data_IF_650418029416
#
_entry.id   IF_650418029416
#
_cell.length_a   1.000
_cell.length_b   1.000
_cell.length_c   1.000
_cell.angle_alpha   90.00
_cell.angle_beta   90.00
_cell.angle_gamma   90.00
#
_symmetry.space_group_name_H-M   'P 1'
#
loop_
_entity.id
_entity.type
_entity.pdbx_description
1 polymer ?
#
# COMPACT_ATOMS: atom_id res chain seq x y z
N UNK A 1 62.60 -16.89 -43.75
CA UNK A 1 61.82 -16.21 -42.96
C UNK A 1 60.73 -15.83 -43.11
N UNK A 2 59.62 -17.03 -42.60
CA UNK A 2 58.14 -16.76 -42.89
C UNK A 2 57.36 -15.54 -42.32
N UNK A 3 56.39 -14.72 -43.43
CA UNK A 3 55.84 -13.89 -43.01
C UNK A 3 54.42 -14.32 -42.71
N UNK A 4 53.59 -13.88 -41.40
CA UNK A 4 51.92 -14.26 -41.29
C UNK A 4 51.49 -12.88 -40.45
N UNK A 5 50.66 -12.80 -40.91
CA UNK A 5 49.55 -11.20 -41.04
C UNK A 5 48.23 -12.20 -40.66
N UNK A 6 47.86 -11.62 -39.74
CA UNK A 6 46.39 -11.87 -39.34
C UNK A 6 45.83 -10.65 -38.52
N UNK A 7 45.11 -9.46 -38.48
CA UNK A 7 43.87 -9.59 -38.36
C UNK A 7 42.94 -10.10 -37.70
N UNK A 8 42.31 -9.19 -36.72
CA UNK A 8 41.21 -9.27 -36.51
C UNK A 8 40.71 -9.96 -34.83
N UNK A 9 39.94 -8.95 -33.87
CA UNK A 9 38.61 -8.89 -33.61
C UNK A 9 37.91 -8.12 -32.18
N UNK A 10 37.44 -7.23 -32.33
CA UNK A 10 37.10 -6.49 -31.36
C UNK A 10 35.88 -7.03 -30.53
N UNK A 11 36.02 -7.15 -29.23
CA UNK A 11 34.95 -7.74 -28.18
C UNK A 11 34.66 -6.36 -27.42
N UNK A 12 33.68 -6.15 -27.95
CA UNK A 12 32.48 -4.85 -27.36
C UNK A 12 32.03 -6.22 -26.42
N UNK A 13 32.15 -5.67 -25.10
CA UNK A 13 31.54 -6.29 -23.89
C UNK A 13 30.44 -5.41 -23.03
N UNK A 14 29.23 -6.09 -23.88
CA UNK A 14 28.15 -6.17 -23.25
C UNK A 14 28.04 -6.48 -21.68
N UNK A 15 28.23 -4.96 -20.94
CA UNK A 15 26.96 -5.33 -19.67
C UNK A 15 26.18 -5.50 -19.63
N UNK A 16 25.30 -6.44 -19.65
CA UNK A 16 24.19 -6.76 -19.26
C UNK A 16 24.30 -6.69 -17.86
N UNK A 17 23.67 -5.79 -16.85
CA UNK A 17 23.15 -5.74 -15.93
C UNK A 17 22.30 -6.96 -15.07
N UNK A 18 22.88 -7.69 -14.77
CA UNK A 18 22.19 -8.87 -14.70
C UNK A 18 21.25 -8.07 -12.84
N UNK A 19 20.26 -7.97 -12.86
CA UNK A 19 19.38 -7.52 -12.06
C UNK A 19 18.97 -8.68 -10.73
N UNK A 20 20.08 -9.25 -9.91
CA UNK A 20 20.14 -10.28 -9.29
C UNK A 20 18.21 -9.80 -8.48
N UNK A 21 17.46 -11.10 -8.73
CA UNK A 21 15.79 -11.12 -8.65
C UNK A 21 16.12 -11.53 -6.90
N UNK A 22 16.42 -10.92 -5.94
CA UNK A 22 16.71 -11.04 -4.17
C UNK A 22 15.31 -11.66 -3.98
N UNK A 23 14.95 -12.70 -3.51
CA UNK A 23 14.04 -13.47 -2.88
C UNK A 23 13.74 -12.25 -1.98
N UNK A 24 12.61 -11.74 -1.86
CA UNK A 24 12.21 -10.80 -0.25
C UNK A 24 11.09 -11.72 0.34
N UNK A 25 11.95 -11.97 1.68
CA UNK A 25 10.51 -12.34 2.64
C UNK A 25 9.96 -10.95 3.11
N UNK A 26 8.98 -10.32 2.63
CA UNK A 26 7.83 -9.82 3.37
C UNK A 26 7.24 -10.21 4.79
N UNK A 27 8.16 -9.32 5.25
CA UNK A 27 7.59 -9.59 6.95
C UNK A 27 6.77 -8.90 7.06
N UNK A 28 6.03 -9.55 8.38
CA UNK A 28 4.14 -9.05 8.72
C UNK A 28 4.08 -7.19 8.68
N UNK A 29 5.19 -6.77 8.67
CA UNK A 29 5.15 -4.77 8.18
C UNK A 29 4.32 -4.26 6.99
N UNK A 30 4.45 -5.86 5.97
CA UNK A 30 3.59 -5.22 5.01
C UNK A 30 2.41 -5.31 4.51
N UNK A 31 1.69 -5.72 6.02
CA UNK A 31 0.17 -6.57 5.50
C UNK A 31 -0.30 -4.98 6.25
N UNK A 32 -1.42 -4.56 5.66
CA UNK A 32 -2.32 -3.64 5.90
C UNK A 32 -3.37 -3.96 6.16
N UNK A 33 -3.56 -3.85 7.76
CA UNK A 33 -5.04 -4.66 7.95
C UNK A 33 -6.30 -3.47 7.57
N UNK A 34 -7.78 -4.49 7.32
CA UNK A 34 -8.97 -3.87 6.98
C UNK A 34 -10.15 -4.81 7.24
N UNK A 35 -11.44 -3.84 7.66
CA UNK A 35 -12.29 -4.51 7.99
C UNK A 35 -13.54 -3.75 6.81
N UNK A 36 -14.75 -5.14 6.71
CA UNK A 36 -15.49 -4.93 5.47
C UNK A 36 -16.98 -5.13 6.11
N UNK A 37 -17.87 -4.71 6.07
CA UNK A 37 -19.37 -4.55 6.33
C UNK A 37 -20.15 -4.50 5.11
N UNK A 38 -21.57 -5.17 4.86
CA UNK A 38 -22.33 -4.77 3.85
C UNK A 38 -22.04 -4.49 2.89
N UNK A 39 -21.35 -4.73 1.93
CA UNK A 39 -21.18 -3.87 0.48
C UNK A 39 -19.86 -3.17 0.36
N UNK A 40 -19.63 -2.29 1.70
CA UNK A 40 -18.69 -1.29 1.51
C UNK A 40 -17.34 -1.71 1.08
N UNK A 41 -17.16 -1.16 -0.01
CA UNK A 41 -15.74 -1.13 -0.21
C UNK A 41 -14.63 -0.15 0.05
N UNK A 42 -15.32 0.81 0.88
CA UNK A 42 -14.05 1.41 1.59
C UNK A 42 -13.23 0.47 2.91
N UNK A 43 -12.12 0.22 2.65
CA UNK A 43 -10.76 -0.76 3.48
C UNK A 43 -10.18 0.62 3.90
N UNK A 44 -10.20 0.58 5.76
CA UNK A 44 -9.16 1.20 6.55
C UNK A 44 -8.06 0.60 7.59
N UNK A 45 -7.04 1.35 7.79
CA UNK A 45 -6.26 0.80 8.49
C UNK A 45 -6.07 1.35 9.69
N UNK A 46 -5.52 0.32 11.03
CA UNK A 46 -6.58 -0.30 11.47
C UNK A 46 -7.88 -0.13 11.66
N UNK A 47 -9.44 -1.17 10.83
CA UNK A 47 -10.09 -0.71 10.86
C UNK A 47 -11.10 -1.46 11.20
N UNK A 48 -12.39 -1.17 11.83
CA UNK A 48 -13.70 -1.57 12.69
C UNK A 48 -14.89 -1.57 11.47
N UNK A 49 -15.69 -2.69 11.44
CA UNK A 49 -17.33 -2.15 10.65
C UNK A 49 -17.76 -2.68 11.34
N UNK A 50 -18.98 -2.64 11.26
CA UNK A 50 -20.38 -2.49 11.93
C UNK A 50 -21.33 -3.28 10.90
N UNK A 51 -21.93 -4.22 10.77
CA UNK A 51 -22.86 -4.64 10.20
C UNK A 51 -24.11 -4.51 11.21
N UNK A 52 -24.59 -3.09 10.94
CA UNK A 52 -26.38 -2.86 11.51
C UNK A 52 -27.01 -2.76 10.50
N UNK A 53 -28.24 -4.11 10.72
CA UNK A 53 -28.87 -3.84 9.71
C UNK A 53 -30.27 -2.68 9.26
N UNK A 54 -30.96 -2.89 7.71
CA UNK A 54 -31.18 -1.31 7.85
C UNK A 54 -30.53 0.29 8.33
N UNK A 55 -29.19 -0.29 8.29
CA UNK A 55 -28.73 1.11 8.19
C UNK A 55 -27.20 1.26 7.49
N UNK A 56 -27.30 2.51 7.16
CA UNK A 56 -25.40 2.09 6.49
C UNK A 56 -25.59 1.55 4.86
N UNK A 57 -26.47 1.42 4.67
CA UNK A 57 -26.88 0.55 3.33
C UNK A 57 -26.42 -0.99 3.47
N UNK A 58 -26.97 -1.71 5.01
CA UNK A 58 -26.71 -3.03 5.38
C UNK A 58 -28.14 -3.34 5.20
N UNK A 59 -28.26 -4.71 4.38
CA UNK A 59 -29.17 -5.32 3.72
C UNK A 59 -30.43 -5.53 5.52
N UNK A 60 -31.20 -5.35 5.34
CA UNK A 60 -32.39 -5.91 6.55
C UNK A 60 -32.42 -7.61 6.89
N UNK A 61 -32.04 -7.94 6.04
CA UNK A 61 -31.90 -9.62 6.40
C UNK A 61 -30.83 -10.15 7.25
N UNK A 62 -29.70 -9.41 7.62
CA UNK A 62 -28.20 -9.32 7.82
C UNK A 62 -28.58 -9.71 8.74
N UNK A 63 -27.17 -10.57 9.74
CA UNK A 63 -27.12 -10.54 11.16
C UNK A 63 -26.15 -9.39 12.15
N UNK A 64 -26.90 -8.99 12.67
CA UNK A 64 -25.92 -7.29 13.43
C UNK A 64 -24.62 -7.93 13.76
N UNK A 65 -23.72 -7.35 13.32
CA UNK A 65 -22.24 -7.80 13.90
C UNK A 65 -20.90 -7.03 13.53
N UNK A 66 -20.13 -7.60 13.87
CA UNK A 66 -18.50 -6.65 13.97
C UNK A 66 -17.45 -7.50 13.14
N UNK A 67 -16.66 -6.78 12.37
CA UNK A 67 -15.58 -6.92 11.97
C UNK A 67 -14.71 -6.31 12.27
N UNK A 68 -13.54 -6.84 12.50
CA UNK A 68 -12.28 -5.91 13.15
C UNK A 68 -11.05 -6.54 12.88
N UNK A 69 -9.94 -5.87 12.29
CA UNK A 69 -8.47 -5.96 11.81
C UNK A 69 -7.95 -4.89 12.56
N UNK A 70 -6.66 -5.57 13.59
CA UNK A 70 -5.64 -4.70 13.41
C UNK A 70 -3.98 -5.92 13.26
N UNK A 71 -3.00 -4.81 13.60
CA UNK A 71 -1.60 -5.11 13.69
C UNK A 71 -1.09 -4.94 14.35
N UNK A 72 -0.04 -5.64 15.37
CA UNK A 72 -0.18 -4.62 16.76
C UNK A 72 1.08 -5.76 17.68
N UNK A 73 1.95 -5.41 17.91
CA UNK A 73 3.37 -6.48 18.53
C UNK A 73 3.93 -7.57 17.93
N UNK A 74 3.46 -7.49 16.44
CA UNK A 74 4.24 -8.58 15.42
C UNK A 74 2.69 -9.71 15.18
N UNK A 75 1.94 -9.34 15.75
CA UNK A 75 0.09 -10.25 15.47
C UNK A 75 -0.42 -9.65 14.54
N UNK A 76 -1.01 -10.41 13.52
CA UNK A 76 -2.16 -10.10 13.28
C UNK A 76 -3.91 -10.38 13.48
N UNK A 77 -4.45 -9.53 14.30
CA UNK A 77 -5.50 -9.88 15.21
C UNK A 77 -7.23 -9.29 13.98
N UNK A 78 -7.59 -10.60 13.67
CA UNK A 78 -8.62 -10.53 12.35
C UNK A 78 -10.01 -11.12 13.07
N UNK A 79 -11.19 -10.83 13.13
CA UNK A 79 -12.24 -10.92 14.07
C UNK A 79 -13.75 -10.80 13.23
N UNK A 80 -14.46 -11.97 13.12
CA UNK A 80 -15.76 -11.68 12.63
C UNK A 80 -16.98 -11.92 13.29
N UNK A 81 -17.38 -11.34 14.30
CA UNK A 81 -18.08 -11.13 15.68
C UNK A 81 -19.39 -11.34 15.52
N UNK A 82 -20.54 -12.00 15.86
CA UNK A 82 -22.36 -10.91 15.32
C UNK A 82 -22.61 -11.72 17.04
N UNK A 83 -23.55 -11.14 17.15
CA UNK A 83 -24.97 -11.61 18.35
C UNK A 83 -25.46 -12.70 18.64
N UNK A 84 -25.98 -13.48 17.07
CA UNK A 84 -26.61 -14.26 17.40
C UNK A 84 -25.74 -15.49 17.56
N UNK A 85 -26.67 -16.15 17.93
CA UNK A 85 -26.79 -17.74 18.99
C UNK A 85 -26.25 -18.81 17.75
N UNK A 86 -26.67 -18.89 16.25
CA UNK A 86 -26.18 -19.13 14.99
C UNK A 86 -25.02 -19.02 14.58
N UNK A 87 -23.94 -19.19 14.85
CA UNK A 87 -22.77 -19.04 14.12
C UNK A 87 -22.45 -19.38 12.79
N UNK A 88 -23.73 -20.39 11.80
CA UNK A 88 -23.91 -20.05 10.60
C UNK A 88 -23.89 -19.35 9.73
N UNK A 89 -25.46 -18.50 10.47
CA UNK A 89 -25.45 -17.26 9.95
C UNK A 89 -24.87 -16.17 9.92
N UNK A 90 -23.94 -15.57 11.09
CA UNK A 90 -22.84 -15.33 11.23
C UNK A 90 -22.05 -15.32 10.22
N UNK A 91 -21.69 -16.67 10.22
CA UNK A 91 -20.24 -17.06 8.45
C UNK A 91 -20.93 -16.28 7.41
N UNK A 92 -22.68 -16.41 7.28
CA UNK A 92 -22.53 -16.31 5.92
C UNK A 92 -23.08 -14.87 6.02
N UNK A 93 -23.57 -13.72 6.87
CA UNK A 93 -23.00 -12.34 6.78
C UNK A 93 -22.45 -12.22 5.94
N UNK A 94 -22.31 -10.61 5.45
CA UNK A 94 -21.47 -10.00 4.45
C UNK A 94 -20.80 -8.99 5.59
N UNK A 95 -19.97 -9.37 6.34
CA UNK A 95 -19.01 -9.06 7.07
C UNK A 95 -17.42 -9.77 6.81
N UNK A 96 -16.66 -9.09 6.73
CA UNK A 96 -15.24 -9.80 7.05
C UNK A 96 -13.66 -8.97 7.16
N UNK A 97 -12.84 -9.42 8.33
CA UNK A 97 -11.79 -8.71 8.23
C UNK A 97 -10.55 -9.42 7.53
N UNK A 98 -9.77 -8.98 7.24
CA UNK A 98 -8.47 -8.73 6.83
C UNK A 98 -7.28 -7.95 6.75
N UNK A 99 -6.16 -8.54 5.88
CA UNK A 99 -5.25 -7.74 5.50
C UNK A 99 -4.44 -8.09 3.85
N UNK A 100 -4.47 -7.04 3.36
CA UNK A 100 -4.04 -6.39 2.06
C UNK A 100 -1.84 -6.89 2.70
N UNK A 101 -1.41 -8.05 1.76
CA UNK A 101 -0.04 -8.31 1.68
C UNK A 101 0.41 -7.36 0.58
N UNK A 102 1.94 -6.22 0.98
CA UNK A 102 1.92 -5.67 -0.42
C UNK A 102 3.25 -5.86 -0.29
N UNK A 103 3.93 -5.23 -2.30
CA UNK A 103 5.28 -5.36 -2.77
C UNK A 103 5.83 -6.28 -2.93
N UNK A 104 4.66 -7.28 -3.22
CA UNK A 104 5.06 -8.69 -4.39
C UNK A 104 4.46 -8.55 -5.42
N UNK A 105 5.02 -9.17 -6.81
CA UNK A 105 4.96 -9.46 -7.78
C UNK A 105 4.32 -10.62 -8.23
N UNK A 106 5.11 -11.82 -7.64
CA UNK A 106 4.88 -13.17 -7.83
C UNK A 106 5.07 -13.73 -5.62
N UNK A 107 4.59 -14.49 -5.67
CA UNK A 107 4.22 -15.41 -4.42
C UNK A 107 4.68 -17.17 -4.70
N UNK A 108 5.87 -16.91 -4.02
CA UNK A 108 6.12 -18.53 -4.15
C UNK A 108 6.06 -19.43 -2.85
N UNK A 109 5.88 -18.55 -1.20
CA UNK A 109 5.77 -19.37 -0.83
C UNK A 109 4.99 -18.39 0.77
N UNK A 110 4.01 -18.61 1.01
CA UNK A 110 2.94 -18.32 1.99
C UNK A 110 2.84 -19.05 3.79
N UNK A 111 3.41 -18.52 4.39
CA UNK A 111 3.30 -19.00 5.65
C UNK A 111 2.54 -18.34 6.86
N UNK A 112 1.92 -18.64 7.64
CA UNK A 112 2.12 -17.50 9.55
C UNK A 112 1.80 -19.59 10.56
N UNK A 113 1.99 -19.13 11.78
CA UNK A 113 1.61 -19.28 13.40
C UNK A 113 0.28 -18.93 13.34
N UNK A 114 -0.54 -19.68 13.86
CA UNK A 114 -2.04 -19.37 14.63
C UNK A 114 -1.26 -19.31 16.20
N UNK A 115 -1.63 -18.31 16.55
CA UNK A 115 -1.61 -17.91 18.55
C UNK A 115 -2.74 -19.23 18.84
N UNK A 116 -2.57 -20.04 20.32
CA UNK A 116 -3.64 -20.78 20.48
C UNK A 116 -5.11 -20.44 20.45
N UNK A 117 -5.62 -21.74 20.12
CA UNK A 117 -7.23 -21.19 20.35
C UNK A 117 -7.26 -20.42 19.07
N UNK A 118 -6.91 -19.45 17.99
CA UNK A 118 -6.95 -18.92 17.01
C UNK A 118 -8.08 -19.69 16.31
N UNK A 119 -8.98 -18.98 15.75
CA UNK A 119 -9.44 -19.95 14.28
C UNK A 119 -9.05 -20.27 13.29
N UNK A 120 -9.04 -21.37 13.10
CA UNK A 120 -8.64 -21.94 11.58
C UNK A 120 -9.76 -22.97 11.08
N UNK A 121 -10.92 -22.91 10.86
CA UNK A 121 -11.86 -23.97 10.35
C UNK A 121 -12.56 -23.10 9.10
N UNK A 122 -13.30 -24.00 8.48
CA UNK A 122 -13.93 -23.63 6.98
C UNK A 122 -13.62 -23.33 5.87
N UNK A 123 -12.21 -23.04 6.11
CA UNK A 123 -11.27 -22.62 5.10
C UNK A 123 -10.87 -21.33 5.36
N UNK A 124 -10.83 -20.54 6.67
CA UNK A 124 -10.53 -19.34 7.02
C UNK A 124 -10.01 -19.08 8.52
N UNK A 125 -8.74 -18.21 8.65
CA UNK A 125 -8.62 -17.54 7.55
C UNK A 125 -7.86 -17.50 6.29
N UNK A 126 -8.53 -17.46 5.27
CA UNK A 126 -7.63 -17.90 3.72
C UNK A 126 -6.85 -16.94 3.26
N UNK A 127 -5.76 -17.43 2.82
CA UNK A 127 -5.10 -16.52 1.59
C UNK A 127 -5.76 -16.56 0.44
N UNK A 128 -6.45 -15.14 0.18
CA UNK A 128 -6.80 -14.91 -1.27
C UNK A 128 -6.13 -14.40 -2.24
N UNK A 129 -5.63 -15.13 -3.33
CA UNK A 129 -4.54 -14.35 -4.47
C UNK A 129 -5.46 -14.47 -5.71
N UNK A 130 -5.05 -12.82 -6.29
CA UNK A 130 -5.54 -12.69 -7.25
C UNK A 130 -4.16 -12.29 -8.29
N UNK A 131 -4.52 -13.07 -9.62
CA UNK A 131 -3.21 -13.07 -10.58
C UNK A 131 -3.56 -12.34 -11.67
N UNK A 132 -2.41 -11.90 -12.51
CA UNK A 132 -2.90 -11.42 -13.53
C UNK A 132 -3.82 -11.39 -14.70
N UNK A 133 -4.37 -12.50 -14.88
CA UNK A 133 -5.43 -13.34 -15.46
C UNK A 133 -7.01 -12.83 -14.84
N UNK A 134 -7.09 -12.22 -14.27
CA UNK A 134 -8.19 -11.73 -13.01
C UNK A 134 -8.65 -13.16 -12.66
N UNK A 135 -8.26 -13.63 -12.36
CA UNK A 135 -8.60 -15.05 -11.80
C UNK A 135 -8.32 -14.91 -9.77
N UNK A 136 -9.34 -15.10 -9.29
CA UNK A 136 -9.15 -15.72 -7.26
C UNK A 136 -8.56 -16.73 -7.04
N UNK A 137 -7.91 -16.89 -6.50
CA UNK A 137 -7.05 -18.40 -5.75
C UNK A 137 -8.09 -18.22 -4.53
N UNK A 138 -8.06 -19.29 -3.79
CA UNK A 138 -8.28 -19.49 -2.02
C UNK A 138 -7.79 -20.73 -1.81
N UNK A 139 -6.91 -20.44 -0.66
CA UNK A 139 -5.94 -21.43 0.00
C UNK A 139 -6.32 -21.06 1.96
N UNK A 140 -7.50 -21.90 2.08
CA UNK A 140 -7.53 -21.97 2.73
C UNK A 140 -6.81 -22.90 4.53
N UNK A 141 -6.86 -21.97 5.97
CA UNK A 141 -6.12 -22.17 6.58
C UNK A 141 -6.14 -24.14 6.96
N UNK A 142 -7.84 -24.39 7.38
CA UNK A 142 -7.94 -26.18 7.61
C UNK A 142 -7.04 -26.95 7.35
N UNK A 143 -6.73 -25.89 5.48
CA UNK A 143 -6.92 -27.48 4.94
C UNK A 143 -5.37 -27.68 4.62
N UNK A 144 -4.50 -26.27 5.42
CA UNK A 144 -2.52 -26.14 4.90
C UNK A 144 -1.93 -26.77 6.43
N UNK A 145 -2.79 -26.52 7.30
CA UNK A 145 -2.40 -26.65 9.17
C UNK A 145 -1.90 -27.69 9.32
N UNK A 146 -0.94 -27.37 9.39
CA UNK A 146 -0.25 -28.73 10.67
C UNK A 146 0.11 -27.96 12.06
N UNK A 147 -0.37 -28.42 12.95
CA UNK A 147 -0.61 -28.47 14.22
C UNK A 147 -0.76 -26.86 14.53
N UNK A 148 0.14 -25.50 14.72
CA UNK A 148 -0.19 -24.14 15.02
C UNK A 148 0.14 -23.81 13.76
N UNK A 149 1.14 -24.34 12.90
CA UNK A 149 2.00 -23.88 11.43
C UNK A 149 0.67 -23.76 10.68
N UNK A 150 1.00 -22.64 9.91
CA UNK A 150 0.02 -22.63 8.29
C UNK A 150 1.10 -23.03 7.36
N UNK A 151 1.10 -23.78 6.18
CA UNK A 151 1.96 -23.23 5.13
C UNK A 151 1.11 -23.75 3.99
N UNK A 152 1.16 -22.52 2.96
CA UNK A 152 0.22 -22.65 1.97
C UNK A 152 0.79 -23.63 0.89
N UNK A 153 0.05 -24.39 0.07
CA UNK A 153 0.57 -25.34 -1.22
C UNK A 153 -0.22 -24.40 -2.15
N UNK A 154 0.63 -23.82 -2.81
CA UNK A 154 -0.06 -22.75 -4.14
C UNK A 154 -0.27 -23.02 -5.19
N UNK A 155 -0.44 -24.57 -5.60
CA UNK A 155 -0.64 -25.21 -6.45
C UNK A 155 -2.20 -25.58 -6.65
N UNK A 156 -2.44 -26.43 -7.97
CA UNK A 156 -3.70 -26.78 -8.21
C UNK A 156 -4.21 -27.63 -7.12
N UNK A 157 -3.71 -27.93 -6.45
CA UNK A 157 -4.39 -29.00 -5.19
C UNK A 157 -4.38 -28.28 -3.86
N UNK A 158 -4.13 -27.62 -3.77
CA UNK A 158 -4.25 -26.57 -2.58
C UNK A 158 -5.16 -25.35 -3.10
N UNK A 159 -5.12 -24.71 -4.03
CA UNK A 159 -6.35 -24.00 -4.26
C UNK A 159 -7.77 -24.22 -4.58
N UNK A 160 -8.24 -24.02 -4.07
CA UNK A 160 -10.00 -23.93 -3.47
C UNK A 160 -10.93 -23.61 -4.64
N UNK A 161 -10.14 -22.42 -5.12
CA UNK A 161 -11.06 -22.04 -6.06
C UNK A 161 -10.91 -23.13 -7.68
N UNK A 162 -10.22 -24.24 -7.58
CA UNK A 162 -10.26 -24.70 -8.76
C UNK A 162 -9.42 -24.13 -9.95
N UNK A 163 -9.19 -23.09 -9.32
CA UNK A 163 -8.32 -22.09 -11.15
C UNK A 163 -6.93 -23.01 -11.33
N UNK A 164 -5.86 -23.64 -10.62
CA UNK A 164 -5.00 -24.66 -10.20
C UNK A 164 -3.50 -24.20 -10.19
N UNK A 165 -4.16 -23.38 -9.34
CA UNK A 165 -3.00 -22.43 -8.21
C UNK A 165 -2.14 -21.65 -9.19
N UNK A 166 -1.30 -21.35 -8.27
CA UNK A 166 -0.61 -19.78 -8.58
C UNK A 166 1.07 -19.63 -8.80
N UNK A 167 1.31 -20.67 -8.88
CA UNK A 167 3.24 -21.21 -9.07
C UNK A 167 3.05 -20.71 -10.67
N UNK A 168 3.91 -19.77 -10.44
CA UNK A 168 4.71 -19.17 -12.00
C UNK A 168 3.91 -17.99 -12.51
N UNK A 169 2.88 -18.04 -11.72
CA UNK A 169 1.77 -16.29 -12.32
C UNK A 169 2.20 -15.67 -11.24
N UNK A 170 1.86 -14.64 -12.17
CA UNK A 170 2.21 -12.76 -11.31
C UNK A 170 0.82 -12.62 -10.86
N UNK A 171 0.80 -12.26 -9.85
CA UNK A 171 -0.31 -11.70 -8.58
C UNK A 171 -0.31 -10.02 -8.94
N UNK A 172 -1.46 -9.80 -8.27
CA UNK A 172 -1.93 -8.42 -8.27
C UNK A 172 -2.25 -7.85 -7.13
N UNK A 173 -3.49 -8.85 -6.25
CA UNK A 173 -3.15 -8.89 -4.87
C UNK A 173 -3.20 -10.00 -3.94
N UNK A 174 -2.59 -9.88 -3.05
CA UNK A 174 -2.80 -10.84 -1.81
C UNK A 174 -3.13 -10.46 -0.91
N UNK A 175 -4.30 -10.97 0.00
CA UNK A 175 -5.28 -10.66 1.18
C UNK A 175 -5.33 -12.22 1.90
N UNK A 176 -4.94 -11.81 3.25
CA UNK A 176 -5.64 -12.69 4.37
C UNK A 176 -6.77 -12.76 4.54
N UNK A 177 -7.90 -13.14 4.52
CA UNK A 177 -9.08 -12.57 4.96
C UNK A 177 -10.00 -13.60 5.88
N UNK A 178 -10.17 -13.43 7.24
CA UNK A 178 -11.26 -14.03 8.03
C UNK A 178 -13.06 -13.72 8.12
N UNK A 179 -13.42 -14.44 7.14
CA UNK A 179 -15.39 -14.59 6.63
C UNK A 179 -15.89 -15.48 7.24
N UNK A 180 -15.16 -16.14 7.89
CA UNK A 180 -15.94 -17.10 9.33
C UNK A 180 -16.24 -16.14 10.65
N UNK A 181 -17.42 -17.20 10.83
CA UNK A 181 -17.34 -16.64 12.29
C UNK A 181 -16.08 -16.67 13.33
N UNK A 182 -15.59 -16.06 14.18
CA UNK A 182 -14.67 -16.65 15.15
C UNK A 182 -13.40 -15.13 14.74
N UNK A 183 -12.18 -15.35 15.98
CA UNK A 183 -11.27 -14.70 15.76
C UNK A 183 -9.85 -15.57 15.54
N UNK A 184 -8.95 -14.80 15.03
CA UNK A 184 -7.92 -15.40 14.42
C UNK A 184 -6.41 -14.46 14.71
N UNK A 185 -5.34 -15.04 15.46
CA UNK A 185 -5.11 -14.48 15.88
C UNK A 185 -3.22 -14.36 15.19
N UNK A 186 -2.73 -14.17 14.58
CA UNK A 186 -1.82 -14.57 13.01
C UNK A 186 -0.42 -14.29 13.47
N UNK A 187 0.36 -14.64 14.00
CA UNK A 187 2.06 -14.20 14.18
C UNK A 187 2.85 -15.09 13.03
N UNK A 188 4.57 -14.70 13.02
CA UNK A 188 5.37 -15.01 11.96
C UNK A 188 4.82 -15.21 10.84
N UNK A 189 4.19 -14.00 10.13
CA UNK A 189 3.68 -13.95 9.05
C UNK A 189 5.11 -13.88 7.88
N UNK A 190 4.56 -14.53 6.75
CA UNK A 190 6.23 -14.83 6.10
C UNK A 190 5.47 -14.98 4.40
N UNK A 191 6.05 -14.69 3.46
CA UNK A 191 5.58 -14.34 2.16
C UNK A 191 7.37 -14.19 1.43
N UNK A 192 7.00 -14.89 0.68
CA UNK A 192 8.29 -14.96 0.00
C UNK A 192 7.83 -15.05 -2.08
N UNK A 193 8.62 -14.65 -2.21
CA UNK A 193 8.72 -13.90 -4.16
C UNK A 193 8.88 -12.65 -4.52
N UNK A 194 8.77 -12.58 -5.46
CA UNK A 194 9.53 -11.55 -6.48
C UNK A 194 9.36 -9.80 -5.86
N UNK A 195 9.86 -9.80 -5.35
CA UNK A 195 9.68 -8.19 -4.61
C UNK A 195 9.27 -7.37 -5.81
N UNK A 196 8.12 -6.50 -5.73
CA UNK A 196 7.37 -5.39 -6.66
C UNK A 196 8.82 -4.24 -6.70
N UNK A 197 9.27 -4.18 -7.72
CA UNK A 197 10.17 -2.50 -8.00
C UNK A 197 9.56 -1.43 -7.96
N UNK A 198 9.49 -0.76 -7.27
CA UNK A 198 9.39 0.58 -6.69
C UNK A 198 10.51 1.12 -7.28
N UNK A 199 10.37 1.66 -8.77
CA UNK A 199 11.16 2.63 -9.32
C UNK A 199 11.24 4.01 -8.19
N UNK A 200 12.74 3.83 -7.80
CA UNK A 200 13.19 5.07 -6.89
C UNK A 200 12.97 6.09 -7.38
N UNK A 201 11.87 7.18 -7.25
CA UNK A 201 12.31 8.44 -8.02
C UNK A 201 13.59 9.09 -8.41
N UNK A 202 13.64 9.23 -9.76
CA UNK A 202 15.06 9.88 -9.73
C UNK A 202 15.04 10.91 -9.65
N UNK A 203 16.04 11.37 -9.01
CA UNK A 203 16.26 13.20 -8.67
C UNK A 203 15.81 14.11 -9.53
N UNK A 204 15.23 14.94 -9.56
CA UNK A 204 14.97 15.90 -10.10
C UNK A 204 16.17 16.64 -10.48
N UNK A 205 16.38 16.93 -12.02
CA UNK A 205 17.75 17.31 -12.35
C UNK A 205 17.82 18.79 -11.28
N UNK A 206 18.65 19.01 -10.31
CA UNK A 206 19.21 20.21 -10.05
C UNK A 206 19.66 21.48 -11.27
N UNK A 207 18.96 22.27 -11.05
CA UNK A 207 18.75 23.97 -11.98
C UNK A 207 20.13 24.28 -11.96
N UNK A 208 20.78 23.92 -13.37
CA UNK A 208 22.15 24.34 -13.74
C UNK A 208 22.13 25.93 -12.84
N UNK A 209 22.97 26.42 -12.39
CA UNK A 209 22.94 27.76 -11.78
C UNK A 209 23.37 28.85 -13.31
N UNK A 210 22.05 29.73 -13.51
CA UNK A 210 21.87 30.57 -13.90
C UNK A 210 22.49 31.68 -13.63
N UNK A 211 24.02 31.59 -14.89
CA UNK A 211 24.75 32.95 -15.19
C UNK A 211 23.95 34.24 -15.51
N UNK A 212 24.16 34.97 -13.89
CA UNK A 212 23.31 36.31 -14.05
C UNK A 212 23.68 37.22 -15.29
N UNK A 213 22.91 37.43 -16.24
CA UNK A 213 22.63 38.37 -17.20
C UNK A 213 22.98 39.93 -16.92
N UNK A 214 23.87 40.33 -17.10
CA UNK A 214 24.27 42.09 -17.17
C UNK A 214 23.50 42.76 -17.57
N UNK A 215 22.65 43.58 -16.80
CA UNK A 215 21.61 44.05 -17.44
C UNK A 215 22.25 45.76 -18.56
N UNK A 216 21.57 45.40 -19.69
CA UNK A 216 22.31 46.48 -20.86
C UNK A 216 21.50 47.55 -20.55
N UNK A 217 21.90 48.41 -19.51
CA UNK A 217 21.87 50.24 -19.73
C UNK A 217 21.66 50.57 -21.05
N UNK A 218 20.35 50.52 -21.90
CA UNK A 218 20.26 51.73 -22.81
C UNK A 218 19.97 53.14 -22.03
N UNK A 219 20.22 53.75 -22.88
CA UNK A 219 20.48 55.17 -22.23
C UNK A 219 19.55 55.95 -21.81
N UNK A 220 19.58 57.14 -20.99
CA UNK A 220 18.99 58.34 -20.95
C UNK A 220 17.76 59.55 -20.98
N UNK A 221 16.91 59.83 -20.41
CA UNK A 221 16.15 60.97 -20.41
C UNK A 221 16.24 61.83 -19.00
N UNK A 222 16.80 62.96 -18.91
CA UNK A 222 17.00 64.07 -17.74
C UNK A 222 15.92 64.22 -16.95
N UNK A 223 15.39 63.69 -15.57
CA UNK A 223 14.02 63.99 -14.94
C UNK A 223 14.81 64.96 -13.49
N UNK A 224 15.15 66.39 -14.28
CA UNK A 224 15.77 67.46 -13.55
C UNK A 224 14.34 68.68 -14.02
N UNK A 225 13.30 68.45 -13.27
CA UNK A 225 12.79 69.44 -12.50
C UNK A 225 11.76 68.90 -11.32
N UNK A 226 11.36 67.23 -10.52
CA UNK A 226 10.78 66.75 -10.53
C UNK A 226 10.89 67.20 -9.09
N UNK A 227 12.04 67.65 -8.23
CA UNK A 227 12.64 67.56 -6.79
C UNK A 227 12.24 68.98 -6.63
N UNK A 228 11.69 69.91 -7.32
CA UNK A 228 11.28 71.36 -6.57
C UNK A 228 10.47 71.30 -5.82
N UNK A 229 8.86 70.20 -6.89
CA UNK A 229 7.68 70.70 -6.06
C UNK A 229 7.65 70.15 -4.87
N UNK A 230 8.01 68.88 -4.62
CA UNK A 230 7.49 67.70 -3.35
C UNK A 230 8.11 68.55 -1.78
N UNK A 231 8.80 69.39 -2.16
CA UNK A 231 9.53 69.97 -0.90
C UNK A 231 8.65 71.27 -0.50
N UNK A 232 7.86 72.03 -1.30
CA UNK A 232 6.97 72.60 -0.57
C UNK A 232 5.73 72.51 -0.30
N UNK A 233 5.05 71.22 -0.20
CA UNK A 233 4.07 70.78 0.30
C UNK A 233 3.97 70.24 1.66
N UNK A 234 5.31 70.02 1.94
CA UNK A 234 5.61 69.52 3.76
C UNK A 234 6.62 70.59 4.40
N UNK A 235 6.21 71.96 3.48
CA UNK A 235 6.70 73.38 4.76
C UNK A 235 5.12 73.80 4.97
N UNK A 236 3.74 73.21 4.30
CA UNK A 236 2.97 74.36 4.74
C UNK A 236 1.62 72.96 5.83
N UNK A 237 2.10 71.87 6.60
CA UNK A 237 1.30 71.24 7.06
C UNK A 237 1.92 71.51 8.62
N UNK A 238 2.78 72.03 8.97
CA UNK A 238 3.32 72.34 10.04
C UNK A 238 3.26 73.56 10.86
N UNK A 239 2.21 74.61 10.35
CA UNK A 239 1.95 75.47 10.71
C UNK A 239 0.31 75.68 11.39
N UNK A 240 0.01 75.07 11.47
CA UNK A 240 -1.71 74.82 11.71
C UNK A 240 -2.09 73.84 12.80
N UNK A 241 -0.59 73.76 13.90
CA UNK A 241 -0.50 72.91 15.37
C UNK A 241 -0.17 74.10 15.74
N UNK A 242 -0.51 75.36 16.18
CA UNK A 242 -0.04 76.47 17.09
C UNK A 242 -1.12 77.28 17.62
N UNK A 243 -2.53 76.89 17.95
CA UNK A 243 -3.29 77.46 18.78
C UNK A 243 -4.34 76.95 19.32
N UNK A 244 -4.84 76.85 20.51
CA UNK A 244 -5.72 76.72 20.96
C UNK A 244 -5.51 74.96 21.87
N UNK A 245 -5.46 74.75 22.97
CA UNK A 245 -5.92 75.16 24.27
C UNK A 245 -5.14 75.13 25.47
N UNK A 246 -5.03 76.41 25.98
CA UNK A 246 -4.48 76.66 27.76
C UNK A 246 -6.19 76.87 27.47
#
# INVERSE_FOLDING_TARGET
MRRLVLIGSAIAALAWGSVAAYASTATVTTASPWAYACGHTTFGNPATKEDTPDTNGCPANDVPGTATAGLGAGTLSLSKLCGDADSAKCTADDLASGATVKGLTTLTAASWDLVPESYCGAGAPRLNVVTSDGKTHFFGCAANRSGNHVDFKLDAAGDGSGNGGIVGKTVTSIDIVQDETGTANLIHLSFTGTAAVTATPTPSPTAAPTTPTLATTGGGMPIWPMIGLLLAALGLAGLTIRRRTA
#
